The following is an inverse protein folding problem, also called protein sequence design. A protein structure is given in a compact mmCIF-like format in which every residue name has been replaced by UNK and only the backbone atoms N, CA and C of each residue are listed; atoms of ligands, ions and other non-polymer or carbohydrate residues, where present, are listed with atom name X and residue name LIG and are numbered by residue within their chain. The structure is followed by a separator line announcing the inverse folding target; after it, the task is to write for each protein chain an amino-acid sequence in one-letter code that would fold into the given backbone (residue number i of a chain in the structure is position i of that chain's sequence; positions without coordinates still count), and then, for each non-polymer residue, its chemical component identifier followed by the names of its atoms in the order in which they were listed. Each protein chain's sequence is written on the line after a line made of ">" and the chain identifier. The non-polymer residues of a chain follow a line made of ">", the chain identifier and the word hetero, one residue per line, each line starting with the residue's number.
data_IF_701164267282
#
_entry.id   IF_701164267282
#
_cell.length_a   1.000
_cell.length_b   1.000
_cell.length_c   1.000
_cell.angle_alpha   90.00
_cell.angle_beta   90.00
_cell.angle_gamma   90.00
#
_symmetry.space_group_name_H-M   'P 1'
#
loop_
_entity.id
_entity.type
_entity.pdbx_description
1 polymer ?
#
# COMPACT_ATOMS: atom_id res chain seq x y z
N UNK A 1 9.33 -19.01 -3.95
CA UNK A 1 9.53 -19.86 -5.62
C UNK A 1 9.05 -18.07 -6.29
N UNK A 2 9.30 -17.32 -6.14
CA UNK A 2 8.83 -16.39 -6.94
C UNK A 2 9.17 -15.91 -8.44
N UNK A 3 8.37 -16.74 -9.31
CA UNK A 3 8.68 -16.60 -11.16
C UNK A 3 7.70 -15.27 -11.24
N UNK A 4 8.81 -14.59 -11.76
CA UNK A 4 8.99 -13.05 -12.93
C UNK A 4 7.11 -12.77 -13.01
N UNK A 5 7.07 -11.67 -12.30
CA UNK A 5 6.21 -10.61 -12.69
C UNK A 5 6.73 -8.91 -12.70
N UNK A 6 8.09 -8.17 -12.61
CA UNK A 6 8.46 -7.23 -12.40
C UNK A 6 8.58 -6.78 -13.58
N UNK A 7 7.24 -6.74 -14.47
CA UNK A 7 7.88 -5.81 -16.00
C UNK A 7 7.35 -4.84 -15.66
N UNK A 8 6.60 -4.27 -14.44
CA UNK A 8 6.80 -2.60 -14.16
C UNK A 8 7.47 -1.44 -13.67
N UNK A 9 8.61 -2.23 -12.34
CA UNK A 9 9.24 -1.96 -11.98
C UNK A 9 10.76 -1.87 -12.64
N UNK A 10 11.26 -2.08 -13.82
CA UNK A 10 12.61 -2.38 -14.32
C UNK A 10 13.46 -3.01 -13.82
N UNK A 11 13.21 -3.43 -12.38
CA UNK A 11 13.97 -4.13 -11.53
C UNK A 11 14.80 -5.31 -12.10
N UNK A 12 16.17 -5.39 -12.41
CA UNK A 12 16.57 -6.70 -13.18
C UNK A 12 16.59 -7.93 -12.06
N UNK A 13 16.20 -9.03 -12.75
CA UNK A 13 16.00 -10.37 -12.51
C UNK A 13 16.98 -11.17 -11.11
N UNK A 14 18.15 -10.27 -11.29
CA UNK A 14 19.46 -10.75 -9.94
C UNK A 14 18.92 -10.09 -9.06
N UNK A 15 18.07 -9.16 -8.70
CA UNK A 15 18.01 -8.42 -7.81
C UNK A 15 16.77 -9.37 -6.48
N UNK A 16 17.36 -8.98 -5.32
CA UNK A 16 17.00 -10.07 -4.14
C UNK A 16 15.83 -9.29 -3.91
N UNK A 17 14.27 -9.73 -3.93
CA UNK A 17 12.93 -9.38 -3.49
C UNK A 17 12.52 -10.10 -2.66
N UNK A 18 12.04 -9.43 -1.50
CA UNK A 18 11.19 -10.34 -0.52
C UNK A 18 9.78 -9.00 0.16
N UNK A 19 9.04 -9.71 0.57
CA UNK A 19 7.37 -9.02 1.24
C UNK A 19 7.95 -9.06 2.57
N UNK A 20 7.63 -7.88 3.30
CA UNK A 20 7.33 -7.46 4.60
C UNK A 20 5.72 -6.91 5.44
N UNK A 21 5.06 -8.10 5.99
CA UNK A 21 3.78 -7.68 6.14
C UNK A 21 4.12 -7.21 7.99
N UNK A 22 4.14 -5.96 8.66
CA UNK A 22 3.75 -5.55 9.60
C UNK A 22 2.23 -4.81 9.72
N UNK A 23 1.58 -4.99 8.69
CA UNK A 23 -0.15 -4.06 8.94
C UNK A 23 0.41 -2.58 8.95
N UNK A 24 -0.04 -1.64 9.37
CA UNK A 24 0.28 -0.18 9.44
C UNK A 24 1.83 0.18 9.42
N UNK A 25 2.83 -0.06 10.61
CA UNK A 25 4.36 -0.04 9.89
C UNK A 25 4.89 -1.04 8.38
N UNK A 26 4.24 -2.23 8.02
CA UNK A 26 5.16 -2.23 6.72
C UNK A 26 5.88 -1.47 5.62
N UNK A 27 5.79 0.00 5.50
CA UNK A 27 6.76 0.47 4.77
C UNK A 27 7.58 1.23 5.22
N UNK A 28 7.55 1.77 6.58
CA UNK A 28 8.61 2.05 7.71
C UNK A 28 9.47 0.40 8.03
N UNK A 29 9.10 -0.37 8.18
CA UNK A 29 9.56 -1.42 8.71
C UNK A 29 10.66 -2.10 7.71
N UNK A 30 10.17 -1.84 6.10
CA UNK A 30 10.70 -2.14 5.01
C UNK A 30 11.85 -1.09 4.72
N UNK A 31 12.22 -0.02 4.99
CA UNK A 31 13.56 1.21 5.56
C UNK A 31 14.38 0.65 6.32
N UNK A 32 13.52 -0.11 7.25
CA UNK A 32 14.91 -0.46 8.60
C UNK A 32 15.22 -1.23 8.36
N UNK A 33 14.67 -2.38 7.57
CA UNK A 33 15.34 -3.59 7.14
C UNK A 33 16.68 -3.49 6.23
N UNK A 34 16.01 -2.58 5.23
CA UNK A 34 16.91 -2.10 3.81
C UNK A 34 18.00 -1.40 4.57
N UNK A 35 18.16 -0.52 5.32
CA UNK A 35 19.05 0.36 6.36
C UNK A 35 20.11 -1.00 6.94
N UNK A 36 19.26 -1.60 7.13
CA UNK A 36 20.59 -2.78 8.72
C UNK A 36 20.98 -3.36 7.68
N UNK A 37 20.60 -4.23 6.57
CA UNK A 37 20.95 -4.89 5.26
C UNK A 37 22.55 -3.92 4.88
N UNK A 38 21.96 -2.81 4.16
CA UNK A 38 23.03 -1.70 3.62
C UNK A 38 24.48 -1.34 4.82
N UNK A 39 24.10 -1.23 6.29
CA UNK A 39 24.85 -1.11 7.31
C UNK A 39 25.53 -2.34 7.52
N UNK A 40 25.52 -3.12 7.66
CA UNK A 40 25.74 -4.46 7.95
C UNK A 40 27.08 -5.02 6.49
N UNK A 41 26.37 -4.11 5.38
CA UNK A 41 27.76 -4.76 4.46
C UNK A 41 26.87 -5.58 3.38
N UNK A 42 26.08 -6.41 3.45
CA UNK A 42 25.12 -7.64 2.66
C UNK A 42 25.04 -6.87 1.53
N UNK A 43 24.23 -5.65 1.21
CA UNK A 43 23.48 -4.88 0.18
C UNK A 43 24.53 -3.34 0.06
N UNK A 44 25.43 -3.07 -0.93
CA UNK A 44 25.86 -1.74 -0.95
C UNK A 44 24.18 -0.53 -1.70
N UNK A 45 23.09 -1.38 -1.89
CA UNK A 45 22.19 -0.31 -2.47
C UNK A 45 20.57 -1.26 -2.31
N UNK A 46 19.73 -0.53 -1.79
CA UNK A 46 18.26 -1.42 -1.48
C UNK A 46 17.59 -0.24 -1.87
N UNK A 47 16.58 -0.72 -2.39
CA UNK A 47 14.63 -0.12 -2.41
C UNK A 47 14.30 -0.58 -1.44
N UNK A 48 13.87 0.07 -0.68
CA UNK A 48 12.23 0.51 0.45
C UNK A 48 11.39 0.41 -0.35
N UNK A 49 10.23 -0.12 -0.15
CA UNK A 49 8.55 0.52 -0.98
C UNK A 49 7.61 0.27 0.28
N UNK A 50 6.63 0.76 0.68
CA UNK A 50 5.51 0.64 1.18
C UNK A 50 4.47 0.67 -0.30
N UNK A 51 3.03 0.02 -0.15
CA UNK A 51 2.22 0.21 -1.45
C UNK A 51 1.00 -0.39 -0.35
N UNK A 52 -0.09 -0.46 -0.95
CA UNK A 52 -1.45 -0.46 -0.83
C UNK A 52 -2.14 -0.26 -2.05
N UNK A 53 -2.88 -1.02 -1.86
CA UNK A 53 -4.42 -1.34 -2.95
C UNK A 53 -5.65 -1.72 -2.14
N UNK A 54 -6.28 -0.82 -1.42
CA UNK A 54 -7.38 -1.45 -0.52
C UNK A 54 -8.77 -1.42 -1.16
N UNK A 55 -8.56 -0.78 -2.45
CA UNK A 55 -9.95 -0.61 -3.46
C UNK A 55 -10.16 -2.07 -4.11
N UNK A 56 -8.91 -2.68 -4.28
CA UNK A 56 -8.54 -3.82 -5.43
C UNK A 56 -8.19 -4.89 -3.94
N UNK A 57 -8.49 -5.25 -3.10
CA UNK A 57 -8.53 -6.09 -2.07
C UNK A 57 -9.98 -7.25 -2.72
N UNK A 58 -9.93 -8.22 -2.33
CA UNK A 58 -10.71 -8.98 -2.58
C UNK A 58 -11.54 -9.43 -1.62
N UNK A 59 -12.67 -9.73 -1.84
CA UNK A 59 -13.50 -10.59 -0.64
C UNK A 59 -13.31 -12.48 -0.63
N UNK A 60 -12.84 -12.59 0.59
CA UNK A 60 -12.44 -14.27 0.95
C UNK A 60 -13.68 -15.40 1.50
N UNK A 61 -13.37 -16.37 0.80
CA UNK A 61 -14.22 -17.16 1.32
C UNK A 61 -13.31 -18.92 1.78
N UNK A 62 -13.52 -17.98 3.18
CA UNK A 62 -12.47 -18.57 4.77
C UNK A 62 -12.68 -20.33 4.33
N UNK A 63 -14.01 -21.02 3.99
CA UNK A 63 -14.41 -22.44 4.47
C UNK A 63 -14.59 -23.23 2.85
N UNK A 64 -13.70 -22.43 1.99
CA UNK A 64 -14.08 -23.04 0.34
C UNK A 64 -13.68 -24.00 0.33
N UNK A 65 -12.31 -24.55 1.25
CA UNK A 65 -11.23 -25.28 0.94
C UNK A 65 -11.34 -26.29 1.99
N UNK A 66 -12.03 -25.91 3.17
CA UNK A 66 -12.16 -27.10 4.30
C UNK A 66 -13.15 -27.66 3.91
N UNK A 67 -13.94 -28.60 2.98
CA UNK A 67 -14.46 -29.23 2.88
C UNK A 67 -15.78 -28.63 2.69
N UNK A 68 -15.82 -27.66 2.04
CA UNK A 68 -16.90 -26.75 1.26
C UNK A 68 -18.20 -25.93 2.83
N UNK A 69 -19.11 -25.12 2.10
CA UNK A 69 -20.08 -24.90 3.03
C UNK A 69 -21.39 -26.10 3.54
N UNK A 70 -20.79 -26.95 2.67
CA UNK A 70 -21.80 -28.38 2.61
C UNK A 70 -23.08 -27.94 2.66
N UNK A 71 -24.56 -27.69 3.35
CA UNK A 71 -25.47 -27.12 3.09
C UNK A 71 -25.56 -26.28 4.42
N UNK A 72 -26.07 -25.28 4.05
CA UNK A 72 -26.33 -23.63 4.59
C UNK A 72 -25.43 -22.91 3.79
N UNK A 73 -25.64 -21.45 4.76
CA UNK A 73 -24.78 -20.47 4.17
C UNK A 73 -23.48 -20.06 4.59
N UNK A 74 -22.98 -19.08 4.31
CA UNK A 74 -21.36 -18.85 4.25
C UNK A 74 -21.12 -17.34 4.13
N UNK A 75 -20.98 -17.10 5.08
CA UNK A 75 -20.43 -15.91 5.42
C UNK A 75 -19.28 -15.22 3.71
N UNK A 76 -19.41 -13.72 3.11
CA UNK A 76 -18.62 -13.43 2.15
C UNK A 76 -17.69 -12.16 2.69
N UNK A 77 -16.39 -12.69 3.50
CA UNK A 77 -15.37 -11.98 4.26
C UNK A 77 -14.70 -10.92 3.60
N UNK A 78 -14.80 -9.57 3.90
CA UNK A 78 -14.39 -8.62 3.64
C UNK A 78 -12.72 -8.53 3.89
N UNK A 79 -11.62 -8.83 2.87
CA UNK A 79 -9.95 -8.59 3.27
C UNK A 79 -9.61 -7.70 3.64
N UNK A 80 -9.92 -6.57 3.82
CA UNK A 80 -9.44 -5.21 4.11
C UNK A 80 -9.93 -5.14 5.92
N UNK A 81 -11.49 -5.60 6.40
CA UNK A 81 -11.86 -6.08 7.09
C UNK A 81 -11.04 -7.02 7.79
N UNK A 82 -10.69 -8.14 7.48
CA UNK A 82 -10.10 -9.22 8.11
C UNK A 82 -8.78 -9.08 8.22
N UNK A 83 -7.88 -9.16 7.53
CA UNK A 83 -5.91 -8.77 7.09
C UNK A 83 -5.74 -7.93 8.05
N UNK A 84 -6.59 -6.59 7.23
CA UNK A 84 -5.80 -5.17 7.70
C UNK A 84 -6.58 -4.69 8.62
N UNK A 85 -7.33 -4.81 9.48
CA UNK A 85 -8.24 -4.14 10.41
C UNK A 85 -8.19 -4.84 11.80
N UNK A 86 -8.95 -5.65 11.84
CA UNK A 86 -9.38 -6.78 12.81
C UNK A 86 -8.36 -7.95 13.10
N UNK A 87 -7.62 -8.45 12.17
CA UNK A 87 -6.91 -9.48 12.53
C UNK A 87 -7.21 -11.17 12.54
N UNK A 88 -8.14 -11.06 13.59
CA UNK A 88 -8.54 -12.24 13.96
C UNK A 88 -10.51 -12.03 13.94
N UNK A 89 -10.95 -12.54 13.76
CA UNK A 89 -12.96 -12.64 13.46
C UNK A 89 -13.25 -11.70 15.09
N UNK A 90 -12.31 -12.09 16.19
CA UNK A 90 -13.34 -12.05 17.68
C UNK A 90 -12.58 -10.33 17.97
N UNK A 91 -11.71 -9.79 17.43
CA UNK A 91 -10.92 -8.52 17.40
C UNK A 91 -11.63 -7.77 17.17
N UNK A 92 -12.10 -6.47 18.01
CA UNK A 92 -12.80 -5.06 17.56
C UNK A 92 -12.04 -4.39 16.46
N UNK A 93 -12.51 -3.53 16.00
CA UNK A 93 -12.23 -2.84 14.41
C UNK A 93 -11.10 -1.59 15.76
N UNK A 94 -10.12 -1.17 14.84
CA UNK A 94 -8.92 0.17 15.29
C UNK A 94 -9.77 0.82 16.17
N UNK A 95 -10.70 1.39 14.91
CA UNK A 95 -11.43 2.52 15.77
C UNK A 95 -12.22 2.76 17.30
N UNK A 96 -12.28 1.20 17.46
CA UNK A 96 -13.12 1.25 19.08
C UNK A 96 -12.00 1.00 20.17
N UNK A 97 -10.78 0.73 19.83
CA UNK A 97 -9.33 1.00 20.30
C UNK A 97 -9.13 2.29 20.79
N UNK A 98 -9.00 3.14 19.78
CA UNK A 98 -8.87 4.47 19.30
C UNK A 98 -9.85 5.33 20.74
N UNK A 99 -11.13 4.81 20.41
CA UNK A 99 -12.45 5.56 21.10
C UNK A 99 -11.74 5.52 22.54
N UNK A 100 -11.32 4.45 22.63
CA UNK A 100 -11.06 3.65 24.39
C UNK A 100 -10.11 4.22 25.07
N UNK A 101 -8.35 4.43 23.79
CA UNK A 101 -7.42 5.49 24.09
C UNK A 101 -7.73 6.74 24.78
N UNK A 102 -9.13 7.06 23.91
CA UNK A 102 -9.10 8.43 23.44
C UNK A 102 -9.98 9.04 25.05
N UNK A 103 -10.92 8.08 25.41
CA UNK A 103 -11.69 8.35 27.04
C UNK A 103 -10.29 8.38 28.35
N UNK A 104 -9.23 7.25 27.83
CA UNK A 104 -8.57 6.88 28.86
C UNK A 104 -7.39 8.04 29.10
N UNK A 105 -7.16 8.77 27.77
CA UNK A 105 -6.03 10.22 27.65
C UNK A 105 -7.17 11.40 28.08
N UNK A 106 -8.30 11.36 27.72
CA UNK A 106 -9.43 12.12 27.95
C UNK A 106 -9.29 13.48 27.37
N UNK A 107 -9.12 13.06 25.58
CA UNK A 107 -9.40 13.34 24.94
C UNK A 107 -10.89 13.96 24.42
N UNK A 108 -11.15 14.65 24.41
CA UNK A 108 -13.05 14.93 23.64
C UNK A 108 -12.80 14.92 22.25
N UNK A 109 -14.49 14.79 21.93
CA UNK A 109 -14.95 15.17 20.24
C UNK A 109 -14.25 16.16 20.34
N UNK A 110 -14.46 17.03 20.62
CA UNK A 110 -13.93 18.37 20.11
C UNK A 110 -12.24 18.57 19.82
N UNK A 111 -11.22 17.61 20.80
CA UNK A 111 -10.25 17.94 20.52
C UNK A 111 -9.82 16.95 18.68
N UNK A 112 -10.53 16.02 18.57
CA UNK A 112 -10.47 15.03 17.54
C UNK A 112 -10.95 15.52 16.35
N UNK A 113 -12.03 16.57 16.14
CA UNK A 113 -12.47 17.26 15.08
C UNK A 113 -11.50 18.72 14.90
N UNK A 114 -11.05 18.97 15.77
CA UNK A 114 -10.19 20.16 15.72
C UNK A 114 -8.92 19.76 15.36
N UNK A 115 -8.76 18.91 15.55
CA UNK A 115 -7.27 18.61 14.70
C UNK A 115 -7.49 17.66 13.58
N UNK A 116 -8.90 17.08 13.13
CA UNK A 116 -9.04 16.91 11.69
C UNK A 116 -8.87 18.42 10.83
N UNK A 117 -9.66 19.13 11.65
CA UNK A 117 -9.77 20.77 10.45
C UNK A 117 -8.22 21.08 10.63
N UNK A 118 -7.43 20.95 11.46
CA UNK A 118 -6.08 21.13 11.31
C UNK A 118 -5.09 20.29 10.46
N UNK A 119 -5.28 18.94 10.18
CA UNK A 119 -4.78 18.27 9.64
C UNK A 119 -5.06 18.49 7.72
N UNK A 120 -6.29 18.57 7.55
CA UNK A 120 -6.99 19.11 6.60
C UNK A 120 -6.34 20.75 5.66
N UNK A 121 -6.28 21.10 7.04
CA UNK A 121 -5.82 23.08 6.58
C UNK A 121 -4.67 23.10 5.98
N UNK A 122 -3.59 21.79 6.87
CA UNK A 122 -2.06 21.56 6.73
C UNK A 122 -1.74 21.20 5.39
N UNK A 123 -2.92 20.41 4.87
CA UNK A 123 -2.86 19.26 3.64
C UNK A 123 -2.90 20.66 2.57
N UNK A 124 -3.91 21.41 2.74
CA UNK A 124 -4.64 22.25 1.80
C UNK A 124 -3.71 23.23 1.55
N UNK A 125 -2.94 23.92 2.64
CA UNK A 125 -1.97 24.74 2.47
C UNK A 125 -0.55 24.14 1.95
N UNK A 126 -0.35 22.72 2.16
CA UNK A 126 0.86 22.31 1.72
C UNK A 126 0.94 21.87 0.04
N UNK A 127 -0.49 21.54 -0.79
CA UNK A 127 -1.03 21.12 -1.89
C UNK A 127 -0.98 22.77 -2.70
N UNK A 128 -1.48 24.05 -1.79
CA UNK A 128 -1.64 25.46 -2.50
C UNK A 128 -0.58 26.51 -2.79
N UNK A 129 0.78 25.96 -1.92
CA UNK A 129 2.05 26.14 -1.68
C UNK A 129 2.80 25.77 -2.72
N UNK A 130 2.56 24.07 -3.37
CA UNK A 130 3.27 23.39 -3.84
C UNK A 130 4.37 22.62 -2.94
N UNK A 131 3.93 22.83 -2.05
CA UNK A 131 5.42 21.63 -0.70
C UNK A 131 5.51 20.66 -1.24
N UNK A 132 4.04 19.65 -1.84
CA UNK A 132 4.18 18.32 -2.53
C UNK A 132 4.99 18.02 -3.66
N UNK A 133 5.12 19.19 -4.05
CA UNK A 133 6.42 18.56 -5.42
C UNK A 133 7.70 18.36 -5.00
N UNK A 134 7.96 18.27 -3.41
CA UNK A 134 9.74 18.34 -2.77
C UNK A 134 9.32 16.33 -2.90
N UNK A 135 8.66 16.13 -2.94
CA UNK A 135 8.56 14.87 -2.15
C UNK A 135 8.54 13.92 -3.46
N UNK A 136 8.32 14.35 -4.77
CA UNK A 136 8.54 13.89 -6.09
C UNK A 136 7.41 12.48 -6.18
N UNK A 137 6.21 13.28 -6.20
CA UNK A 137 5.03 12.75 -6.36
C UNK A 137 5.01 12.36 -8.09
N UNK A 138 4.96 11.27 -8.63
CA UNK A 138 4.96 10.69 -9.88
C UNK A 138 3.57 10.82 -10.18
N UNK A 139 3.35 11.50 -11.26
CA UNK A 139 2.08 11.37 -12.33
C UNK A 139 1.52 9.71 -11.91
N UNK A 140 0.15 9.41 -12.02
CA UNK A 140 0.16 8.07 -11.86
C UNK A 140 -1.18 7.90 -13.13
N UNK A 141 -0.38 7.05 -14.29
CA UNK A 141 -1.70 7.06 -15.70
C UNK A 141 -1.98 5.77 -14.87
N UNK A 142 -3.71 5.77 -15.48
CA UNK A 142 -4.55 5.07 -15.29
C UNK A 142 -5.05 4.31 -16.41
N UNK A 143 -3.84 4.63 -17.33
CA UNK A 143 -3.66 4.08 -18.46
C UNK A 143 -3.12 3.05 -18.45
N UNK A 144 -2.88 1.54 -18.90
CA UNK A 144 -2.89 0.78 -18.53
C UNK A 144 -1.86 0.34 -20.01
N UNK A 145 -0.27 0.00 -20.17
CA UNK A 145 0.14 -0.57 -21.11
C UNK A 145 1.50 -1.83 -20.92
N UNK A 146 1.12 -2.57 -21.44
CA UNK A 146 1.64 -3.57 -21.25
C UNK A 146 3.50 -3.59 -22.01
N UNK A 147 4.64 -3.21 -21.03
CA UNK A 147 5.69 -3.16 -21.28
C UNK A 147 6.66 -4.57 -21.46
N UNK A 148 7.28 -5.25 -22.19
CA UNK A 148 7.76 -6.08 -22.48
C UNK A 148 9.43 -6.19 -21.47
N UNK A 149 9.54 -7.07 -20.48
CA UNK A 149 10.93 -7.28 -20.16
C UNK A 149 11.65 -7.29 -21.16
N UNK A 150 12.66 -6.44 -21.52
CA UNK A 150 14.09 -6.71 -22.38
C UNK A 150 15.07 -6.88 -21.12
N UNK A 151 15.85 -8.17 -21.09
CA UNK A 151 16.59 -8.34 -20.62
C UNK A 151 17.84 -9.16 -21.93
N UNK A 152 19.35 -8.29 -21.69
CA UNK A 152 20.20 -8.94 -23.10
C UNK A 152 20.68 -10.22 -21.99
N UNK A 153 20.76 -11.32 -22.62
CA UNK A 153 20.99 -12.65 -21.91
C UNK A 153 22.67 -12.56 -21.87
N UNK A 154 23.07 -12.94 -20.86
CA UNK A 154 24.47 -13.20 -20.06
C UNK A 154 24.44 -14.79 -20.33
N UNK A 155 24.99 -15.14 -20.95
CA UNK A 155 25.02 -16.78 -20.92
C UNK A 155 25.35 -17.38 -19.63
N UNK A 156 24.15 -18.55 -19.06
CA UNK A 156 25.38 -19.13 -18.56
C UNK A 156 25.17 -21.14 -19.12
N UNK A 157 25.54 -21.63 -19.02
CA UNK A 157 25.68 -23.07 -20.08
C UNK A 157 24.18 -23.85 -19.75
N UNK A 158 24.15 -24.66 -20.45
CA UNK A 158 22.91 -25.33 -21.17
C UNK A 158 23.28 -26.79 -19.86
N UNK A 159 21.64 -26.85 -19.27
CA UNK A 159 21.63 -28.42 -18.72
C UNK A 159 20.41 -28.38 -19.84
N UNK A 160 19.95 -29.17 -20.77
CA UNK A 160 19.17 -29.73 -21.56
C UNK A 160 18.24 -30.85 -20.36
N UNK A 161 17.14 -30.07 -19.71
CA UNK A 161 16.36 -31.24 -19.26
C UNK A 161 15.05 -31.40 -19.76
N UNK A 162 14.87 -32.53 -20.93
CA UNK A 162 13.70 -32.81 -21.74
C UNK A 162 12.70 -32.24 -21.20
N UNK A 163 11.76 -31.43 -22.13
CA UNK A 163 10.33 -30.77 -21.52
C UNK A 163 9.57 -31.34 -22.00
N UNK A 164 9.02 -32.17 -21.28
CA UNK A 164 7.47 -32.83 -21.28
C UNK A 164 6.62 -31.28 -21.53
N UNK A 165 6.00 -31.35 -22.94
CA UNK A 165 5.21 -30.22 -23.21
C UNK A 165 3.73 -30.64 -22.73
N UNK A 166 3.63 -30.11 -21.46
CA UNK A 166 2.34 -29.84 -21.13
C UNK A 166 1.91 -28.60 -21.64
N UNK A 167 0.95 -28.81 -22.59
CA UNK A 167 -0.08 -27.67 -23.49
C UNK A 167 -1.07 -27.13 -21.79
N UNK A 168 0.01 -26.32 -21.04
CA UNK A 168 -1.07 -25.25 -20.37
C UNK A 168 -1.94 -23.80 -21.03
N UNK A 169 -2.94 -24.70 -21.67
CA UNK A 169 -3.42 -23.34 -22.18
C UNK A 169 -3.67 -22.34 -21.12
N UNK A 170 -3.05 -21.38 -20.85
CA UNK A 170 -3.23 -20.31 -20.25
C UNK A 170 -4.94 -19.66 -20.60
N UNK A 171 -5.35 -20.01 -19.32
CA UNK A 171 -7.18 -19.45 -19.62
C UNK A 171 -6.41 -17.96 -18.97
N UNK A 172 -6.35 -17.08 -20.39
CA UNK A 172 -6.10 -15.84 -20.17
C UNK A 172 -7.66 -15.41 -19.51
N UNK A 173 -7.65 -14.62 -17.84
CA UNK A 173 -8.16 -14.25 -17.24
C UNK A 173 -8.57 -12.51 -18.24
N UNK A 174 -9.68 -13.12 -19.02
CA UNK A 174 -9.88 -11.16 -19.85
C UNK A 174 -10.53 -10.75 -18.62
N UNK A 175 -10.29 -8.95 -17.95
CA UNK A 175 -10.79 -8.73 -16.84
C UNK A 175 -12.13 -8.16 -17.71
N UNK A 176 -13.04 -8.58 -16.34
CA UNK A 176 -14.75 -8.64 -16.64
C UNK A 176 -14.89 -7.15 -17.29
N UNK A 177 -16.02 -6.91 -18.10
CA UNK A 177 -16.57 -6.25 -19.04
C UNK A 177 -16.35 -4.70 -17.94
N UNK A 178 -16.81 -5.16 -16.70
CA UNK A 178 -17.15 -3.83 -15.72
C UNK A 178 -15.83 -2.82 -15.71
N UNK A 179 -14.70 -3.78 -15.16
CA UNK A 179 -13.34 -3.01 -15.60
C UNK A 179 -12.94 -2.23 -16.30
N UNK A 180 -13.57 -2.63 -17.71
CA UNK A 180 -12.98 -1.89 -19.04
C UNK A 180 -13.74 -1.16 -19.38
N UNK A 181 -14.96 -0.51 -18.46
CA UNK A 181 -15.75 0.57 -19.26
C UNK A 181 -15.41 1.52 -18.19
N UNK A 182 -15.07 1.77 -17.03
CA UNK A 182 -14.73 3.04 -16.53
C UNK A 182 -13.68 3.77 -16.63
N UNK A 183 -12.60 3.85 -17.64
CA UNK A 183 -11.67 4.61 -17.57
C UNK A 183 -11.41 5.57 -18.73
N UNK A 184 -11.84 6.92 -18.71
CA UNK A 184 -11.29 7.91 -19.61
C UNK A 184 -9.30 7.65 -19.08
N UNK A 185 -8.49 7.52 -19.75
CA UNK A 185 -7.00 7.80 -19.32
C UNK A 185 -6.76 8.83 -18.28
N UNK A 186 -6.85 8.78 -16.85
CA UNK A 186 -6.51 10.26 -16.38
C UNK A 186 -4.95 10.13 -15.56
N UNK A 187 -4.67 11.69 -15.37
CA UNK A 187 -3.29 11.48 -14.89
C UNK A 187 -3.34 12.04 -13.57
N UNK A 188 -3.24 11.02 -12.31
CA UNK A 188 -3.61 11.62 -11.08
C UNK A 188 -2.14 12.34 -10.48
N UNK A 189 -2.34 13.30 -9.76
CA UNK A 189 -1.34 14.17 -9.49
C UNK A 189 -1.44 14.50 -8.02
N UNK A 190 -2.61 14.65 -7.65
CA UNK A 190 -2.66 15.55 -5.99
C UNK A 190 -3.23 14.26 -5.33
N UNK A 191 -3.58 14.04 -4.26
CA UNK A 191 -4.49 13.60 -3.18
C UNK A 191 -5.78 14.41 -3.12
N UNK A 192 -5.86 13.32 -3.36
CA UNK A 192 -7.75 13.59 -3.50
C UNK A 192 -8.76 13.78 -2.17
N UNK A 193 -8.02 12.93 -1.24
CA UNK A 193 -8.15 13.39 0.34
C UNK A 193 -8.94 14.73 0.60
N UNK A 194 -7.50 15.74 0.51
CA UNK A 194 -7.26 17.08 0.84
C UNK A 194 -8.55 18.09 0.44
N UNK A 195 -9.44 17.85 -0.91
CA UNK A 195 -10.40 18.90 -1.09
C UNK A 195 -11.88 18.33 -0.42
N UNK A 196 -11.80 17.08 0.35
CA UNK A 196 -13.00 16.11 0.72
C UNK A 196 -13.62 16.72 2.31
N UNK A 197 -12.70 17.45 2.78
CA UNK A 197 -13.23 17.84 3.79
C UNK A 197 -14.79 18.93 4.10
N UNK A 198 -15.81 18.74 4.91
CA UNK A 198 -16.75 19.59 5.12
C UNK A 198 -17.10 19.60 6.39
N UNK A 199 -17.09 20.84 7.23
CA UNK A 199 -17.04 21.48 8.38
C UNK A 199 -18.54 21.12 8.93
N UNK A 200 -19.18 21.12 7.96
CA UNK A 200 -21.00 20.82 8.53
C UNK A 200 -21.12 19.57 8.71
N UNK A 201 -20.33 18.59 7.66
CA UNK A 201 -20.62 17.02 7.85
C UNK A 201 -19.63 16.90 9.23
N UNK A 202 -18.47 17.82 9.19
CA UNK A 202 -17.72 17.30 10.54
C UNK A 202 -18.44 17.22 12.05
N UNK A 203 -19.60 18.47 11.90
CA UNK A 203 -19.79 18.94 13.10
C UNK A 203 -21.28 17.99 13.35
N UNK A 204 -21.82 17.59 11.88
CA UNK A 204 -22.98 16.20 12.22
C UNK A 204 -23.12 14.88 12.12
N UNK A 205 -21.55 14.69 11.73
CA UNK A 205 -21.41 13.23 11.94
C UNK A 205 -21.40 12.49 13.00
N UNK A 206 -22.14 11.14 13.00
CA UNK A 206 -22.18 10.18 14.15
C UNK A 206 -21.24 9.34 14.07
N UNK A 207 -20.67 8.94 15.59
CA UNK A 207 -19.49 7.82 16.06
C UNK A 207 -19.80 6.45 15.29
N UNK A 208 -18.86 6.24 14.64
CA UNK A 208 -19.28 5.07 13.55
C UNK A 208 -18.84 3.59 14.57
N UNK A 209 -18.11 3.67 15.75
CA UNK A 209 -17.98 2.65 16.29
C UNK A 209 -18.88 2.30 17.83
N UNK A 210 -19.52 2.89 17.86
CA UNK A 210 -20.52 2.68 19.15
C UNK A 210 -20.75 4.13 19.41
N UNK A 211 -22.04 4.12 19.58
CA UNK A 211 -22.90 5.35 20.09
C UNK A 211 -22.44 6.55 21.26
N UNK A 212 -21.43 5.91 22.04
CA UNK A 212 -20.44 6.64 22.90
C UNK A 212 -19.37 7.24 22.00
N UNK A 213 -19.23 6.70 21.10
CA UNK A 213 -17.60 6.69 20.46
C UNK A 213 -17.08 8.43 19.91
N UNK A 214 -16.13 8.71 19.61
CA UNK A 214 -15.27 9.68 19.25
C UNK A 214 -15.25 9.71 17.84
N UNK A 215 -14.87 8.75 17.63
CA UNK A 215 -14.14 8.51 16.33
C UNK A 215 -15.62 8.51 15.31
N UNK A 216 -15.54 9.20 14.20
CA UNK A 216 -16.08 9.98 12.94
C UNK A 216 -15.69 9.26 11.90
N UNK A 217 -16.68 9.34 10.70
CA UNK A 217 -15.62 9.06 9.46
C UNK A 217 -14.97 10.22 8.98
N UNK A 218 -15.36 12.14 9.35
CA UNK A 218 -14.39 13.08 9.03
C UNK A 218 -13.64 13.49 9.65
N UNK A 219 -13.26 12.48 11.30
CA UNK A 219 -12.19 12.64 12.10
C UNK A 219 -11.10 11.81 11.89
N UNK A 220 -11.24 10.40 11.24
CA UNK A 220 -10.40 9.66 11.25
C UNK A 220 -10.26 9.14 9.23
N UNK A 221 -9.04 8.63 9.71
CA UNK A 221 -8.02 8.41 8.16
C UNK A 221 -9.59 7.29 7.21
N UNK A 222 -9.05 7.93 6.03
CA UNK A 222 -9.69 6.98 4.59
C UNK A 222 -8.85 5.92 4.30
N UNK A 223 -10.00 4.75 3.65
CA UNK A 223 -9.44 3.62 3.20
C UNK A 223 -8.46 4.34 2.07
N UNK A 224 -7.48 4.33 1.32
CA UNK A 224 -6.73 4.86 0.14
C UNK A 224 -5.99 3.89 -0.31
N UNK A 225 -5.35 4.37 -1.33
CA UNK A 225 -4.50 3.91 -2.36
C UNK A 225 -3.14 4.17 -2.57
N UNK A 226 -2.16 3.81 -2.16
CA UNK A 226 -1.14 4.77 -2.22
C UNK A 226 0.34 3.70 -2.35
N UNK A 227 1.55 4.56 -2.96
CA UNK A 227 2.56 3.54 -3.20
C UNK A 227 4.01 4.95 -2.54
N UNK A 228 5.02 4.75 -2.06
CA UNK A 228 6.28 5.00 -1.17
C UNK A 228 7.50 4.28 -1.67
N UNK A 229 8.13 4.89 -2.15
CA UNK A 229 9.58 4.65 -1.87
C UNK A 229 10.91 5.00 -1.78
N UNK A 230 12.14 5.02 -1.49
CA UNK A 230 12.94 5.38 -0.62
C UNK A 230 14.19 4.23 -1.61
N UNK A 231 15.38 5.17 -2.08
CA UNK A 231 16.59 4.63 -2.58
C UNK A 231 17.71 4.38 -1.30
N UNK A 232 17.99 3.44 -0.66
CA UNK A 232 19.11 3.93 0.12
C UNK A 232 20.41 3.36 -0.02
N UNK A 233 21.38 3.48 0.02
CA UNK A 233 22.93 3.33 -0.59
C UNK A 233 24.10 3.64 1.06
N UNK A 234 24.88 2.72 0.53
CA UNK A 234 25.97 2.74 1.52
C UNK A 234 26.65 3.96 1.35
N UNK A 235 27.31 4.70 2.07
CA UNK A 235 28.05 5.75 1.62
C UNK A 235 29.11 6.15 1.25
N UNK A 236 30.22 4.67 0.90
CA UNK A 236 31.05 4.75 -0.51
C UNK A 236 30.39 4.56 -1.59
N UNK A 237 29.30 3.87 -1.41
CA UNK A 237 28.47 3.35 -3.13
C UNK A 237 27.90 5.09 -3.15
N UNK A 238 27.65 5.48 -2.60
CA UNK A 238 26.82 7.05 -3.37
C UNK A 238 28.02 7.91 -3.77
N UNK A 239 29.30 7.79 -3.08
CA UNK A 239 30.07 8.29 -3.36
C UNK A 239 30.85 8.29 -4.72
N UNK A 240 30.58 6.83 -4.89
CA UNK A 240 31.49 6.13 -6.09
C UNK A 240 30.56 6.56 -7.25
N UNK A 241 29.59 6.78 -7.32
CA UNK A 241 28.48 6.64 -7.97
C UNK A 241 28.13 8.69 -8.33
N UNK A 242 28.84 9.26 -7.83
CA UNK A 242 28.41 10.88 -7.59
C UNK A 242 27.46 11.11 -7.41
N UNK A 243 26.42 10.20 -6.58
CA UNK A 243 24.88 10.53 -5.81
C UNK A 243 24.96 11.96 -4.52
N UNK A 244 24.21 12.69 -4.63
CA UNK A 244 24.27 13.31 -3.68
C UNK A 244 22.93 12.84 -2.51
N UNK A 245 23.33 12.51 -1.67
CA UNK A 245 22.63 12.02 -0.19
C UNK A 245 21.19 13.29 -0.12
N UNK A 246 19.94 12.77 -0.03
CA UNK A 246 19.32 13.70 0.38
C UNK A 246 18.85 14.11 2.36
N UNK A 247 19.22 12.77 2.40
CA UNK A 247 19.35 12.52 4.16
C UNK A 247 19.97 11.30 4.62
N UNK A 248 20.90 11.15 5.60
CA UNK A 248 21.74 10.59 6.35
C UNK A 248 20.85 9.87 7.33
N UNK A 249 21.09 8.33 7.71
CA UNK A 249 20.04 7.90 8.75
C UNK A 249 21.34 7.68 9.54
N UNK A 250 21.41 8.28 10.82
CA UNK A 250 22.20 8.04 11.79
C UNK A 250 22.01 7.11 12.68
#
# INVERSE_FOLDING_TARGET
>A
MGSNSDSHSRIPSCASVYGVNGSCPSGLKAVCLAASSVALGETPLALAVGVDSLSNAPYLLLRARQGGYKVGDGPLVDSVVFEGLRGSENQPLPGKWADAAAVQLGISRADCDTYAVQSFKRAADATSSGFFRLEGLLPFSTAFSETPSQCAGSAASSFQVAQVQQQQRRVGVSRPRWQQQQETPGVLQQDEEVQRLSLDRLASANPVFGPEGLTTSENSFKLGDGAAAVVLAADEEARNRGLKPLARQV
#
